data_IF_463653168075
#
_entry.id   IF_463653168075
#
_cell.length_a   1.000
_cell.length_b   1.000
_cell.length_c   1.000
_cell.angle_alpha   90.00
_cell.angle_beta   90.00
_cell.angle_gamma   90.00
#
_symmetry.space_group_name_H-M   'P 1'
#
loop_
_entity.id
_entity.type
_entity.pdbx_description
1 polymer ?
#
# COMPACT_ATOMS: atom_id res chain seq x y z
N UNK A 1 -16.20 23.29 13.58
CA UNK A 1 -14.71 22.64 13.53
C UNK A 1 -14.54 21.48 12.71
N UNK A 2 -13.47 21.05 11.97
CA UNK A 2 -13.94 19.35 11.34
C UNK A 2 -12.56 18.78 12.41
N UNK A 3 -12.85 17.81 13.05
CA UNK A 3 -11.88 16.59 14.07
C UNK A 3 -10.88 16.52 12.50
N UNK A 4 -9.42 16.48 13.56
CA UNK A 4 -8.20 16.11 12.51
C UNK A 4 -7.85 14.86 12.83
N UNK A 5 -7.78 13.70 12.74
CA UNK A 5 -6.87 12.17 13.08
C UNK A 5 -5.34 12.76 13.14
N UNK A 6 -4.92 11.58 14.22
CA UNK A 6 -3.11 11.75 14.44
C UNK A 6 -2.81 12.37 12.52
N UNK A 7 -3.13 11.14 11.62
CA UNK A 7 -2.81 10.95 10.28
C UNK A 7 -3.50 12.29 9.44
N UNK A 8 -4.29 13.05 9.60
CA UNK A 8 -4.33 14.28 9.14
C UNK A 8 -3.01 15.40 9.04
N UNK A 9 -2.98 15.14 10.46
CA UNK A 9 -2.13 16.00 11.06
C UNK A 9 -0.27 15.77 10.44
N UNK A 10 -0.16 14.49 10.28
CA UNK A 10 1.10 13.74 9.76
C UNK A 10 1.20 14.51 8.34
N UNK A 11 -0.04 14.27 7.33
CA UNK A 11 -0.11 14.65 6.37
C UNK A 11 -0.13 16.15 6.22
N UNK A 12 -0.50 16.83 6.72
CA UNK A 12 -0.57 18.63 6.75
C UNK A 12 1.12 18.81 6.92
N UNK A 13 1.60 17.98 8.09
CA UNK A 13 2.46 18.52 8.37
C UNK A 13 3.80 18.14 7.57
N UNK A 14 3.88 16.40 6.71
CA UNK A 14 4.31 16.84 5.36
C UNK A 14 4.27 17.84 4.18
N UNK A 15 3.84 18.07 4.01
CA UNK A 15 3.05 19.26 2.94
C UNK A 15 3.73 20.45 3.19
N UNK A 16 3.08 21.03 4.50
CA UNK A 16 4.22 22.03 4.65
C UNK A 16 5.50 22.10 4.22
N UNK A 17 6.08 20.99 5.26
CA UNK A 17 7.42 21.21 4.72
C UNK A 17 7.76 20.87 3.19
N UNK A 18 7.29 19.66 2.70
CA UNK A 18 7.76 20.01 1.29
C UNK A 18 7.02 20.86 0.20
N UNK A 19 6.12 21.87 0.84
CA UNK A 19 5.67 23.32 0.15
C UNK A 19 6.42 24.39 0.34
N UNK A 20 7.31 24.01 1.93
CA UNK A 20 8.24 25.58 2.45
C UNK A 20 7.04 26.36 3.26
N UNK A 21 6.03 26.33 3.48
CA UNK A 21 4.89 27.16 3.79
C UNK A 21 4.55 26.51 5.37
N UNK A 22 4.18 27.85 6.37
CA UNK A 22 3.54 27.29 7.25
C UNK A 22 1.93 26.26 7.47
N UNK A 23 2.57 25.14 8.47
CA UNK A 23 1.23 24.14 8.81
C UNK A 23 0.22 24.90 8.77
N UNK A 24 -0.24 25.69 9.65
CA UNK A 24 -1.33 26.62 9.67
C UNK A 24 -2.25 26.62 8.67
N UNK A 25 -1.42 27.36 7.41
CA UNK A 25 -1.86 27.49 5.72
C UNK A 25 -2.05 26.22 5.24
N UNK A 26 -1.80 25.42 5.05
CA UNK A 26 -1.98 24.31 4.85
C UNK A 26 -3.21 23.15 5.62
N UNK A 27 -3.38 23.75 6.86
CA UNK A 27 -4.29 23.09 7.85
C UNK A 27 -5.65 23.73 7.78
N UNK A 28 -5.47 24.78 7.28
CA UNK A 28 -7.11 25.58 6.59
C UNK A 28 -7.22 25.19 5.14
N UNK A 29 -6.26 24.94 4.61
CA UNK A 29 -7.14 24.21 2.82
C UNK A 29 -7.31 22.84 2.98
N UNK A 30 -6.30 21.94 4.00
CA UNK A 30 -7.03 20.66 3.80
C UNK A 30 -8.43 20.58 4.91
N UNK A 31 -8.49 21.28 5.72
CA UNK A 31 -9.77 21.59 6.62
C UNK A 31 -11.20 21.84 5.86
N UNK A 32 -10.99 22.60 5.09
CA UNK A 32 -11.79 22.95 3.69
C UNK A 32 -11.73 21.54 2.55
N UNK A 33 -11.21 20.96 2.49
CA UNK A 33 -11.65 20.06 1.74
C UNK A 33 -11.86 18.50 2.21
N UNK A 34 -11.61 18.68 3.31
CA UNK A 34 -12.25 17.67 4.39
C UNK A 34 -13.36 18.01 4.94
N UNK A 35 -13.80 18.92 5.02
CA UNK A 35 -15.74 19.54 5.14
C UNK A 35 -16.47 19.42 4.08
N UNK A 36 -15.68 19.65 2.93
CA UNK A 36 -16.69 19.97 1.77
C UNK A 36 -16.33 18.67 0.89
N UNK A 37 -15.62 17.33 0.98
CA UNK A 37 -15.76 16.00 0.35
C UNK A 37 -15.80 14.49 1.72
N UNK A 38 -15.62 15.07 2.84
CA UNK A 38 -15.79 13.97 4.21
C UNK A 38 -14.78 12.53 3.53
N UNK A 39 -14.25 11.75 4.23
CA UNK A 39 -14.03 10.66 4.11
C UNK A 39 -14.34 9.49 3.54
N UNK A 40 -16.21 9.45 3.77
CA UNK A 40 -17.22 8.51 3.36
C UNK A 40 -18.50 9.48 3.22
N UNK A 41 -18.66 10.42 2.61
CA UNK A 41 -19.59 11.37 2.35
C UNK A 41 -19.81 10.67 0.62
N UNK A 42 -21.51 11.20 0.42
CA UNK A 42 -21.37 11.27 -1.60
C UNK A 42 -20.59 11.64 -2.36
N UNK A 43 -20.16 12.85 -2.03
CA UNK A 43 -19.21 14.10 -2.53
C UNK A 43 -17.78 12.99 -2.37
N UNK A 44 -17.39 12.24 -1.69
CA UNK A 44 -16.30 11.97 -1.50
C UNK A 44 -16.46 10.32 -2.97
N UNK A 45 -17.76 9.73 -2.95
CA UNK A 45 -17.68 8.69 -3.55
C UNK A 45 -17.91 9.17 -4.91
N UNK A 46 -18.46 10.29 -5.54
CA UNK A 46 -18.31 10.75 -6.25
C UNK A 46 -17.34 11.70 -7.45
N UNK A 47 -16.48 11.95 -6.40
CA UNK A 47 -14.99 12.14 -6.87
C UNK A 47 -14.68 10.68 -7.18
N UNK A 48 -14.50 9.67 -6.14
CA UNK A 48 -13.78 8.63 -6.84
C UNK A 48 -14.20 7.79 -8.25
N UNK A 49 -15.83 7.82 -8.04
CA UNK A 49 -16.50 7.22 -9.51
C UNK A 49 -15.87 8.28 -10.55
N UNK A 50 -15.95 9.58 -10.40
CA UNK A 50 -15.49 10.51 -11.65
C UNK A 50 -13.81 10.27 -11.68
N UNK A 51 -13.27 9.96 -10.92
CA UNK A 51 -11.99 10.03 -11.00
C UNK A 51 -11.78 8.78 -11.95
N UNK A 52 -12.57 7.80 -11.50
CA UNK A 52 -12.64 6.24 -12.12
C UNK A 52 -12.65 6.20 -13.66
N UNK A 53 -13.71 7.38 -13.97
CA UNK A 53 -14.40 7.81 -15.64
C UNK A 53 -13.26 8.32 -16.26
N UNK A 54 -12.32 8.94 -15.49
CA UNK A 54 -11.45 9.95 -15.79
C UNK A 54 -10.00 8.79 -16.59
N UNK A 55 -10.08 7.85 -15.81
CA UNK A 55 -9.00 6.71 -15.40
C UNK A 55 -9.94 5.56 -16.61
N UNK A 56 -10.79 5.36 -16.38
CA UNK A 56 -11.55 3.88 -17.49
C UNK A 56 -10.37 3.72 -18.82
N UNK A 57 -10.51 4.81 -19.44
CA UNK A 57 -10.09 5.32 -20.78
C UNK A 57 -8.63 3.91 -20.65
N UNK A 58 -7.38 4.96 -19.35
CA UNK A 58 -6.47 4.39 -19.36
C UNK A 58 -5.84 2.93 -18.96
N UNK A 59 -6.67 2.31 -18.98
CA UNK A 59 -6.74 0.94 -18.00
C UNK A 59 -7.38 -0.26 -19.08
N UNK A 60 -8.13 0.06 -20.56
CA UNK A 60 -7.89 -1.09 -21.31
C UNK A 60 -7.81 -1.53 -21.86
N UNK A 61 -6.23 -0.72 -22.34
CA UNK A 61 -5.13 -1.37 -23.48
C UNK A 61 -3.71 -1.18 -23.55
N UNK A 62 -3.30 -0.02 -22.09
CA UNK A 62 -2.18 0.50 -22.27
C UNK A 62 -0.90 0.16 -21.44
N UNK A 63 0.38 0.41 -21.40
CA UNK A 63 1.40 0.09 -20.78
C UNK A 63 1.41 0.22 -18.98
N UNK A 64 2.08 -0.78 -18.50
CA UNK A 64 1.95 -0.70 -17.47
C UNK A 64 2.73 0.97 -17.11
N UNK A 65 3.82 1.09 -18.03
CA UNK A 65 3.96 2.79 -17.89
C UNK A 65 3.23 3.63 -17.69
N UNK A 66 1.90 3.60 -18.33
CA UNK A 66 0.97 5.09 -18.42
C UNK A 66 0.37 4.50 -17.48
N UNK A 67 -0.09 3.34 -16.90
CA UNK A 67 -0.74 2.98 -15.34
C UNK A 67 -0.05 4.02 -14.37
N UNK A 68 1.50 3.60 -14.33
CA UNK A 68 2.45 4.47 -13.62
C UNK A 68 2.34 6.01 -13.32
N UNK A 69 2.10 6.63 -14.92
CA UNK A 69 1.89 8.10 -15.04
C UNK A 69 0.86 8.65 -14.48
N UNK A 70 -0.14 7.89 -14.67
CA UNK A 70 -1.51 8.00 -14.17
C UNK A 70 -1.69 8.27 -12.28
N UNK A 71 -1.37 7.06 -12.06
CA UNK A 71 -0.51 7.07 -10.37
C UNK A 71 -0.05 8.03 -9.94
N UNK A 72 0.82 8.48 -10.59
CA UNK A 72 2.29 9.39 -10.63
C UNK A 72 1.17 10.93 -10.19
N UNK A 73 0.41 11.26 -11.51
CA UNK A 73 -0.10 12.18 -11.71
C UNK A 73 -1.62 12.47 -10.21
N UNK A 74 -2.14 11.44 -10.24
CA UNK A 74 -3.13 11.69 -9.04
C UNK A 74 -2.41 11.25 -7.91
N UNK A 75 -1.71 11.32 -7.81
CA UNK A 75 -1.10 10.61 -6.09
C UNK A 75 -1.64 11.38 -5.09
N UNK A 76 -1.98 12.59 -4.98
CA UNK A 76 -2.20 13.68 -4.39
C UNK A 76 -4.26 13.44 -3.65
N UNK A 77 -4.49 12.49 -4.37
CA UNK A 77 -5.95 11.79 -4.66
C UNK A 77 -5.96 10.65 -3.53
N UNK A 78 -4.78 9.92 -4.23
CA UNK A 78 -4.75 8.52 -3.67
C UNK A 78 -4.07 8.21 -2.26
N UNK A 79 -3.33 9.40 -1.80
CA UNK A 79 -3.17 9.71 -0.61
C UNK A 79 -4.19 9.81 0.43
N UNK A 80 -5.01 10.77 -0.42
CA UNK A 80 -6.58 11.25 0.54
C UNK A 80 -7.29 9.82 0.52
N UNK A 81 -7.33 8.81 -0.39
CA UNK A 81 -8.02 7.73 -0.17
C UNK A 81 -7.51 6.42 1.16
N UNK A 82 -6.21 6.74 0.60
CA UNK A 82 -5.27 5.98 2.15
C UNK A 82 -5.61 6.53 2.99
N UNK A 83 -5.54 7.87 3.63
CA UNK A 83 -6.06 8.39 4.70
C UNK A 83 -7.13 8.23 5.16
N UNK A 84 -8.31 7.95 4.51
CA UNK A 84 -10.02 7.61 5.10
C UNK A 84 -9.53 5.85 5.29
N UNK A 85 -8.50 4.90 4.31
CA UNK A 85 -8.93 3.86 5.02
C UNK A 85 -8.33 3.68 6.75
N UNK A 86 -7.41 4.63 7.42
CA UNK A 86 -6.95 4.73 8.52
C UNK A 86 -8.43 4.55 9.51
N UNK A 87 -9.18 5.54 8.90
CA UNK A 87 -10.16 5.91 9.73
C UNK A 87 -11.22 4.48 10.08
N UNK A 88 -10.92 3.56 9.21
CA UNK A 88 -12.16 2.37 9.41
C UNK A 88 -11.13 1.40 8.99
N UNK A 89 -9.88 0.98 9.47
CA UNK A 89 -9.53 -0.13 9.49
C UNK A 89 -8.55 -0.21 10.39
N UNK A 90 -7.55 0.70 11.10
CA UNK A 90 -6.94 0.77 11.63
C UNK A 90 -7.11 -0.31 12.99
N UNK A 91 -8.45 -0.24 13.66
CA UNK A 91 -8.19 -1.49 14.47
C UNK A 91 -7.96 -3.21 13.67
N UNK A 92 -8.45 -3.46 13.03
CA UNK A 92 -8.32 -4.20 12.01
C UNK A 92 -6.80 -4.32 11.20
N UNK A 93 -6.25 -3.80 11.22
CA UNK A 93 -4.75 -3.76 11.19
C UNK A 93 -3.73 -3.94 12.14
N UNK A 94 -4.33 -3.43 13.62
CA UNK A 94 -3.75 -3.62 14.60
C UNK A 94 -4.06 -5.10 15.13
N UNK A 95 -5.21 -6.16 14.59
CA UNK A 95 -5.49 -7.34 15.17
C UNK A 95 -4.40 -8.31 13.73
N UNK A 96 -4.91 -7.46 12.44
CA UNK A 96 -3.92 -8.06 11.67
C UNK A 96 -2.46 -8.24 11.95
N UNK A 97 -1.78 -7.32 12.39
CA UNK A 97 -0.26 -7.25 12.18
C UNK A 97 0.36 -8.51 13.87
N UNK A 98 -0.78 -8.20 14.46
CA UNK A 98 -0.42 -9.21 15.97
C UNK A 98 -0.74 -10.83 15.31
N UNK A 99 -1.48 -11.16 14.28
CA UNK A 99 -1.85 -12.46 13.90
C UNK A 99 -0.54 -12.89 13.20
N UNK A 100 0.01 -11.48 12.48
CA UNK A 100 1.52 -11.72 11.72
C UNK A 100 2.50 -12.35 12.26
N UNK A 101 3.08 -11.43 13.27
CA UNK A 101 3.84 -11.45 14.31
C UNK A 101 3.70 -12.72 14.94
N UNK A 102 2.69 -13.45 15.41
CA UNK A 102 2.44 -14.85 16.17
C UNK A 102 2.79 -15.85 15.22
N UNK A 103 2.23 -15.73 13.49
CA UNK A 103 2.66 -16.69 12.86
C UNK A 103 3.76 -16.40 12.01
N UNK A 104 4.76 -15.30 12.17
CA UNK A 104 6.50 -14.96 11.76
C UNK A 104 7.64 -15.99 13.45
N UNK A 105 7.00 -16.08 14.40
CA UNK A 105 7.39 -17.16 15.32
C UNK A 105 8.48 -15.47 16.28
N UNK A 106 9.31 -16.58 16.60
CA UNK A 106 10.55 -15.37 17.37
C UNK A 106 11.49 -15.20 16.03
N UNK A 107 12.61 -14.00 16.58
CA UNK A 107 13.55 -13.95 15.50
C UNK A 107 13.34 -12.12 15.12
N UNK A 108 14.26 -11.90 14.13
CA UNK A 108 14.40 -10.53 13.33
C UNK A 108 13.74 -9.99 12.49
N UNK A 109 11.90 -9.69 11.79
CA UNK A 109 11.73 -9.46 11.31
C UNK A 109 11.79 -8.52 9.95
N UNK A 110 12.08 -9.34 8.49
CA UNK A 110 12.50 -8.13 7.68
C UNK A 110 11.17 -8.51 6.20
N UNK A 111 10.54 -7.54 6.87
CA UNK A 111 9.35 -6.95 5.54
C UNK A 111 9.16 -6.51 4.27
N UNK A 112 8.69 -7.02 3.19
CA UNK A 112 8.81 -6.52 1.75
C UNK A 112 7.30 -6.13 1.93
N UNK A 113 6.88 -4.87 2.14
CA UNK A 113 5.38 -4.45 2.31
C UNK A 113 5.42 -3.83 0.43
N UNK A 114 4.71 -4.82 -0.33
CA UNK A 114 4.74 -4.93 -1.61
C UNK A 114 3.52 -4.27 -2.37
N UNK A 115 3.02 -2.81 -2.67
CA UNK A 115 2.02 -1.74 -2.77
C UNK A 115 1.88 -1.40 -1.56
N UNK A 116 3.12 -1.04 -0.79
CA UNK A 116 2.99 0.05 0.83
C UNK A 116 1.95 0.68 0.82
N UNK A 117 1.39 1.61 0.31
CA UNK A 117 0.34 2.90 0.00
C UNK A 117 1.02 3.60 0.94
N UNK A 118 0.63 3.74 2.12
CA UNK A 118 1.00 4.49 3.34
C UNK A 118 1.81 3.85 4.25
N UNK A 119 2.26 1.99 4.02
CA UNK A 119 2.65 1.66 4.90
C UNK A 119 1.92 1.21 6.39
N UNK A 120 0.50 1.07 6.72
CA UNK A 120 0.15 0.82 7.60
C UNK A 120 -0.08 -0.42 8.29
N UNK A 121 0.14 -1.15 7.82
CA UNK A 121 0.41 -2.60 8.14
C UNK A 121 1.54 -2.98 8.76
N UNK A 122 2.84 -2.78 7.77
CA UNK A 122 4.38 -2.76 8.06
C UNK A 122 5.04 -2.00 9.16
N UNK A 123 4.02 -0.63 9.44
CA UNK A 123 4.71 0.49 10.30
C UNK A 123 3.86 -0.34 11.88
N UNK A 124 2.31 -0.88 12.10
CA UNK A 124 2.09 -1.36 12.93
C UNK A 124 3.16 -2.61 13.41
N UNK A 125 3.58 -3.41 12.68
CA UNK A 125 3.81 -4.59 13.06
C UNK A 125 5.91 -4.50 13.66
N UNK A 126 6.09 -3.44 12.50
CA UNK A 126 7.67 -2.62 13.47
C UNK A 126 7.27 -2.03 14.63
N UNK A 127 6.16 -1.37 15.17
CA UNK A 127 6.21 -0.80 15.95
C UNK A 127 5.49 -2.18 17.39
N UNK A 128 5.10 -2.92 17.04
CA UNK A 128 4.77 -4.14 18.32
C UNK A 128 5.97 -4.89 18.24
N UNK A 129 6.94 -5.20 17.15
CA UNK A 129 8.31 -6.00 16.93
C UNK A 129 9.44 -4.87 16.82
N UNK A 130 10.27 -4.05 17.71
CA UNK A 130 11.54 -3.61 17.61
C UNK A 130 12.33 -4.32 16.96
N UNK A 131 13.13 -3.49 16.06
CA UNK A 131 14.28 -4.42 15.17
C UNK A 131 13.94 -4.55 13.77
N UNK A 132 12.69 -4.19 13.79
CA UNK A 132 11.94 -5.11 11.87
C UNK A 132 12.19 -3.82 11.49
N UNK A 133 12.73 -4.57 10.25
CA UNK A 133 13.70 -3.83 9.01
C UNK A 133 12.32 -3.80 7.98
N UNK A 134 12.07 -2.48 7.62
CA UNK A 134 10.89 -2.61 6.34
C UNK A 134 11.18 -2.09 5.00
N UNK A 135 10.72 -2.82 3.87
CA UNK A 135 10.72 -2.36 2.49
C UNK A 135 10.16 -1.97 1.85
N UNK A 136 9.54 -0.57 1.93
CA UNK A 136 8.34 0.00 1.11
C UNK A 136 8.29 -0.46 -0.44
N UNK A 137 7.78 -1.09 -1.11
CA UNK A 137 7.93 -0.75 -2.73
C UNK A 137 6.35 -0.25 -2.76
N UNK A 138 6.29 0.36 -3.50
CA UNK A 138 4.86 1.07 -4.11
C UNK A 138 5.83 2.12 -5.92
N UNK A 139 4.55 2.64 -6.01
CA UNK A 139 5.21 3.68 -7.27
C UNK A 139 5.60 4.72 -6.67
N UNK A 140 6.59 5.36 -7.45
CA UNK A 140 7.35 6.53 -7.29
C UNK A 140 6.63 7.85 -7.32
N UNK A 141 5.47 8.15 -5.73
CA UNK A 141 4.52 8.90 -6.29
C UNK A 141 4.66 9.84 -4.46
N UNK A 142 3.65 10.64 -4.70
CA UNK A 142 3.38 11.50 -2.99
C UNK A 142 3.08 10.49 -2.20
N UNK A 143 2.42 9.24 -2.96
CA UNK A 143 2.01 8.59 -1.71
C UNK A 143 3.45 7.56 -0.93
N UNK A 144 4.23 7.15 -1.73
CA UNK A 144 5.66 6.71 -1.46
C UNK A 144 6.21 7.69 -0.55
N UNK A 145 5.94 8.90 -0.79
CA UNK A 145 6.92 9.84 -0.26
C UNK A 145 6.38 10.44 1.49
N UNK A 146 4.72 10.73 1.17
CA UNK A 146 4.58 10.40 2.55
C UNK A 146 4.04 9.04 3.29
N UNK A 147 4.30 7.56 2.67
CA UNK A 147 4.84 7.07 3.50
C UNK A 147 6.37 6.96 4.82
N UNK A 148 7.18 7.16 3.40
CA UNK A 148 8.40 7.31 4.43
C UNK A 148 8.37 8.56 5.13
N UNK A 149 8.05 10.11 4.80
CA UNK A 149 7.72 11.02 5.99
C UNK A 149 7.27 9.87 7.34
N UNK A 150 6.21 9.36 7.28
CA UNK A 150 5.36 8.64 8.58
C UNK A 150 6.56 8.00 9.18
N UNK A 151 7.29 6.99 8.37
CA UNK A 151 7.96 6.11 8.77
C UNK A 151 9.55 6.89 9.56
N UNK A 152 9.93 8.04 9.00
CA UNK A 152 10.92 8.87 9.75
C UNK A 152 10.27 9.48 10.86
N UNK A 153 9.67 9.95 10.88
CA UNK A 153 8.80 10.41 12.32
C UNK A 153 8.83 9.59 13.27
N UNK A 154 8.12 8.20 13.02
CA UNK A 154 7.91 6.99 14.20
C UNK A 154 9.40 6.44 14.30
N UNK A 155 10.61 7.24 13.99
CA UNK A 155 11.62 6.04 14.18
C UNK A 155 12.16 4.79 13.58
N UNK A 156 10.82 4.38 12.73
CA UNK A 156 11.23 3.21 12.38
C UNK A 156 12.29 3.16 11.27
N UNK A 157 13.02 1.59 11.05
CA UNK A 157 14.08 1.28 10.36
C UNK A 157 12.96 0.80 8.96
N UNK A 158 13.72 1.38 7.90
CA UNK A 158 13.06 1.15 6.60
C UNK A 158 13.98 1.85 5.60
N UNK A 159 13.63 1.18 3.97
CA UNK A 159 14.09 1.31 2.68
C UNK A 159 13.05 1.30 2.00
N UNK A 160 13.42 2.22 0.56
CA UNK A 160 11.94 2.47 -0.60
C UNK A 160 12.51 1.67 -1.54
N UNK A 161 11.53 1.09 -2.32
CA UNK A 161 11.99 0.28 -3.60
C UNK A 161 10.69 1.08 -4.57
N UNK A 162 11.25 2.22 -5.26
CA UNK A 162 10.24 2.85 -6.16
C UNK A 162 10.08 2.18 -7.40
N UNK A 163 9.14 2.00 -7.62
CA UNK A 163 8.46 1.59 -8.63
C UNK A 163 8.09 2.44 -9.94
N UNK A 164 9.13 2.46 -10.89
CA UNK A 164 9.43 3.80 -12.02
C UNK A 164 8.72 3.10 -13.54
N UNK A 165 8.48 4.02 -14.46
CA UNK A 165 8.23 3.57 -16.10
C UNK A 165 9.25 2.74 -16.63
N UNK A 166 10.97 2.79 -15.90
CA UNK A 166 12.22 2.14 -16.58
C UNK A 166 12.33 1.25 -15.74
N UNK A 167 11.59 0.60 -14.42
CA UNK A 167 11.99 -0.30 -13.37
C UNK A 167 10.82 -1.04 -12.88
N UNK A 168 9.33 -1.25 -13.63
CA UNK A 168 8.25 -1.98 -13.50
C UNK A 168 8.62 -3.17 -12.09
N UNK A 169 9.46 -3.46 -12.25
CA UNK A 169 9.40 -5.21 -11.63
C UNK A 169 11.02 -5.49 -10.95
N UNK A 170 11.37 -4.29 -10.18
CA UNK A 170 12.45 -3.77 -9.82
C UNK A 170 13.41 -5.77 -8.78
N UNK A 171 14.49 -5.43 -8.86
CA UNK A 171 14.97 -6.83 -8.09
C UNK A 171 14.63 -6.46 -6.38
N UNK A 172 13.70 -7.43 -5.52
CA UNK A 172 13.62 -7.60 -4.40
C UNK A 172 14.78 -7.81 -3.44
N UNK A 173 14.89 -7.27 -2.14
CA UNK A 173 15.73 -7.90 -1.27
C UNK A 173 15.11 -9.04 -0.55
N UNK A 174 16.09 -9.61 0.20
CA UNK A 174 15.95 -11.29 0.54
C UNK A 174 15.16 -10.69 1.89
N UNK A 175 13.73 -11.23 2.35
CA UNK A 175 13.07 -10.81 3.31
C UNK A 175 12.33 -12.18 4.00
N UNK A 176 11.80 -12.34 4.90
CA UNK A 176 10.76 -13.76 5.73
C UNK A 176 9.42 -12.83 5.75
N UNK A 177 9.04 -11.65 5.85
CA UNK A 177 7.69 -11.48 5.33
C UNK A 177 7.25 -10.66 4.01
N UNK A 178 6.60 -11.32 3.65
CA UNK A 178 5.80 -10.19 2.58
C UNK A 178 3.98 -9.60 2.80
N UNK A 179 3.98 -8.51 2.86
CA UNK A 179 2.71 -7.75 2.41
C UNK A 179 2.30 -7.76 0.87
N UNK A 180 1.24 -8.42 0.59
CA UNK A 180 0.95 -7.79 -0.63
C UNK A 180 -1.07 -7.77 -0.54
N UNK A 181 -1.07 -7.00 0.27
CA UNK A 181 -2.73 -6.19 -0.05
C UNK A 181 -3.64 -5.92 -0.49
N UNK A 182 -4.51 -6.24 -1.44
CA UNK A 182 -5.25 -5.07 -2.80
C UNK A 182 -3.62 -4.90 -3.46
N UNK A 183 -3.23 -5.83 -4.32
CA UNK A 183 -1.64 -5.69 -5.16
C UNK A 183 -2.22 -6.04 -6.40
N UNK A 184 -2.02 -7.45 -6.37
CA UNK A 184 -2.22 -8.34 -7.63
C UNK A 184 -2.81 -7.90 -8.45
N UNK A 185 -4.60 -7.28 -8.16
CA UNK A 185 -5.30 -7.02 -8.95
C UNK A 185 -5.22 -5.61 -10.01
N UNK A 186 -3.96 -4.74 -9.41
CA UNK A 186 -3.64 -3.54 -9.74
C UNK A 186 -2.35 -4.06 -10.88
N UNK A 187 -2.08 -5.42 -11.02
CA UNK A 187 -0.63 -5.37 -11.62
C UNK A 187 -1.53 -6.09 -13.01
N UNK A 188 -0.70 -5.74 -14.16
CA UNK A 188 -0.93 -6.23 -15.80
C UNK A 188 -0.29 -7.78 -15.66
N UNK A 189 1.00 -7.91 -15.09
CA UNK A 189 1.98 -8.96 -14.97
C UNK A 189 2.15 -9.51 -13.68
N UNK A 190 1.21 -10.11 -13.20
CA UNK A 190 0.79 -10.71 -11.52
C UNK A 190 1.78 -11.88 -11.25
N UNK A 191 1.80 -12.81 -11.90
CA UNK A 191 2.48 -13.73 -12.36
C UNK A 191 4.35 -13.28 -12.02
N UNK A 192 4.35 -12.17 -13.11
CA UNK A 192 6.17 -11.90 -13.01
C UNK A 192 6.43 -11.12 -11.21
N UNK A 193 5.55 -10.38 -11.45
CA UNK A 193 5.65 -9.83 -9.81
C UNK A 193 5.85 -11.05 -8.56
N UNK A 194 4.73 -11.75 -8.65
CA UNK A 194 4.75 -13.17 -7.68
C UNK A 194 6.36 -14.02 -7.97
N UNK A 195 6.59 -14.19 -9.18
CA UNK A 195 7.55 -14.81 -9.29
C UNK A 195 8.85 -13.93 -8.72
N UNK A 196 9.53 -12.78 -8.60
CA UNK A 196 9.97 -12.09 -8.10
C UNK A 196 9.67 -12.33 -6.28
N UNK A 197 8.99 -12.02 -5.58
CA UNK A 197 8.38 -12.52 -4.27
C UNK A 197 8.79 -13.19 -3.92
N UNK A 198 8.46 -14.75 -4.90
CA UNK A 198 8.86 -15.89 -4.93
C UNK A 198 10.23 -16.63 -4.55
N UNK A 199 11.35 -15.11 -5.19
CA UNK A 199 12.77 -15.62 -5.17
C UNK A 199 13.35 -14.78 -4.30
N UNK A 200 12.82 -13.86 -3.64
CA UNK A 200 13.49 -13.36 -2.87
C UNK A 200 12.68 -13.29 -1.28
N UNK A 201 11.74 -14.35 -1.45
CA UNK A 201 11.32 -14.51 0.16
C UNK A 201 11.70 -15.63 0.71
N UNK A 202 12.49 -15.88 1.93
CA UNK A 202 12.92 -17.08 2.32
C UNK A 202 12.65 -18.38 2.25
N UNK A 203 12.67 -19.50 2.63
CA UNK A 203 12.03 -20.45 2.86
C UNK A 203 10.86 -20.28 4.12
N UNK A 204 10.04 -20.82 4.43
CA UNK A 204 9.23 -20.76 5.87
C UNK A 204 8.63 -19.64 5.87
N UNK A 205 9.46 -18.61 4.90
CA UNK A 205 8.78 -16.87 5.08
C UNK A 205 7.25 -17.41 5.14
N UNK A 206 7.09 -15.57 5.29
CA UNK A 206 5.20 -15.62 5.19
C UNK A 206 4.58 -14.64 4.06
N UNK A 207 3.96 -14.98 3.34
CA UNK A 207 3.22 -14.04 1.91
C UNK A 207 1.78 -13.52 2.92
N UNK A 208 1.25 -12.51 3.10
CA UNK A 208 0.73 -11.87 3.94
C UNK A 208 -0.53 -11.31 2.71
N UNK A 209 -1.43 -11.16 2.88
CA UNK A 209 -2.51 -10.94 1.62
C UNK A 209 -3.78 -12.20 0.98
N UNK A 210 -4.16 -11.28 0.20
CA UNK A 210 -5.38 -12.36 -0.70
C UNK A 210 -5.17 -11.64 -2.29
N UNK A 211 -5.60 -12.91 -2.64
CA UNK A 211 -5.67 -12.28 -4.38
C UNK A 211 -7.26 -12.43 -4.48
N UNK A 212 -8.00 -11.09 -4.70
CA UNK A 212 -9.12 -10.64 -4.69
C UNK A 212 -9.65 -10.73 -6.37
N UNK A 213 -10.64 -11.62 -6.60
CA UNK A 213 -11.31 -11.39 -7.86
C UNK A 213 -12.28 -10.51 -7.90
N UNK A 214 -12.45 -8.93 -8.19
CA UNK A 214 -13.26 -8.01 -7.69
C UNK A 214 -13.28 -7.55 -8.95
N UNK A 215 -13.38 -7.93 -10.41
CA UNK A 215 -13.70 -7.77 -12.00
C UNK A 215 -14.42 -6.21 -12.17
N UNK A 216 -14.74 -5.95 -10.82
CA UNK A 216 -15.30 -4.42 -11.43
C UNK A 216 -15.00 -3.33 -10.07
N UNK A 217 -14.06 -4.04 -9.31
CA UNK A 217 -13.54 -2.80 -8.81
C UNK A 217 -12.59 -1.32 -9.86
N UNK A 218 -12.58 -0.50 -8.82
CA UNK A 218 -11.46 0.46 -9.53
C UNK A 218 -10.14 0.27 -9.59
N UNK A 219 -9.29 0.46 -10.62
CA UNK A 219 -8.16 -0.10 -10.79
C UNK A 219 -7.13 -1.58 -11.18
N UNK A 220 -8.91 -2.68 -11.21
CA UNK A 220 -8.60 -3.67 -11.09
C UNK A 220 -7.99 -4.00 -12.92
N UNK A 221 -6.46 -4.35 -13.07
CA UNK A 221 -6.30 -4.23 -14.65
C UNK A 221 -5.86 -6.20 -14.34
N UNK A 222 -5.66 -6.98 -14.04
CA UNK A 222 -5.48 -7.84 -14.04
C UNK A 222 -6.47 -9.35 -15.07
N UNK A 223 -6.72 -9.93 -15.30
CA UNK A 223 -7.89 -10.90 -15.71
C UNK A 223 -7.12 -12.46 -15.38
N UNK A 224 -5.68 -12.28 -14.95
CA UNK A 224 -5.44 -13.82 -14.89
C UNK A 224 -5.20 -14.10 -13.36
N UNK A 225 -5.93 -13.87 -12.52
CA UNK A 225 -5.99 -14.33 -11.02
C UNK A 225 -5.69 -15.60 -10.67
N UNK A 226 -6.46 -16.47 -11.75
CA UNK A 226 -6.92 -17.72 -11.52
C UNK A 226 -5.35 -18.86 -11.39
N UNK A 227 -4.72 -18.18 -12.31
CA UNK A 227 -2.94 -18.74 -12.42
C UNK A 227 -2.26 -18.42 -11.42
N UNK A 228 -2.45 -17.13 -10.95
CA UNK A 228 -1.91 -16.68 -9.40
C UNK A 228 -2.06 -17.20 -8.32
N UNK A 229 -3.87 -17.85 -8.37
CA UNK A 229 -4.25 -18.69 -7.18
C UNK A 229 -3.48 -19.82 -7.23
N UNK A 230 -3.68 -20.71 -8.31
CA UNK A 230 -3.74 -22.01 -8.53
C UNK A 230 -1.80 -22.12 -8.36
N UNK A 231 -0.89 -21.32 -8.78
CA UNK A 231 0.67 -21.55 -7.73
C UNK A 231 0.73 -20.93 -6.29
N UNK A 232 -0.16 -20.05 -5.84
CA UNK A 232 0.05 -20.12 -4.40
C UNK A 232 -0.35 -20.87 -3.66
N UNK A 233 -1.44 -21.99 -4.40
CA UNK A 233 -1.83 -23.20 -3.60
C UNK A 233 -0.26 -24.24 -3.57
N UNK A 234 0.43 -24.54 -5.29
CA UNK A 234 1.21 -24.86 -5.18
C UNK A 234 2.77 -24.74 -3.83
N UNK A 235 3.08 -23.33 -3.79
CA UNK A 235 4.19 -22.77 -3.65
C UNK A 235 4.15 -22.55 -1.73
N UNK A 236 3.08 -22.43 -1.76
CA UNK A 236 2.60 -21.94 -0.04
C UNK A 236 1.41 -22.97 0.60
N UNK A 237 2.01 -23.19 1.78
CA UNK A 237 0.54 -23.52 2.68
C UNK A 237 0.06 -22.20 3.49
N UNK A 238 -1.52 -22.72 4.01
CA UNK A 238 -1.89 -21.74 4.15
C UNK A 238 -1.60 -22.05 5.56
N UNK A 239 -1.49 -21.10 6.25
CA UNK A 239 -1.08 -21.05 7.80
C UNK A 239 -2.85 -20.64 8.49
N UNK A 240 -3.35 -19.38 8.17
CA UNK A 240 -4.77 -18.88 8.37
C UNK A 240 -4.98 -17.85 7.07
N UNK A 241 -6.53 -17.15 7.66
CA UNK A 241 -7.13 -16.45 6.39
C UNK A 241 -5.82 -15.35 6.12
N UNK A 242 -5.62 -15.13 4.75
CA UNK A 242 -4.92 -14.21 3.97
C UNK A 242 -2.88 -14.75 4.88
N UNK A 243 -2.89 -15.52 5.70
CA UNK A 243 -1.96 -16.06 5.89
C UNK A 243 -0.71 -16.95 5.36
N UNK A 244 -0.16 -17.12 4.28
CA UNK A 244 0.85 -18.39 3.68
C UNK A 244 2.49 -18.51 4.14
N UNK A 245 2.37 -19.55 4.48
CA UNK A 245 3.84 -20.25 4.07
C UNK A 245 4.59 -20.64 3.21
N UNK A 246 5.83 -20.07 2.94
CA UNK A 246 6.71 -20.71 1.55
C UNK A 246 7.12 -22.25 2.10
N UNK A 247 6.68 -23.03 1.11
CA UNK A 247 7.14 -24.64 1.24
C UNK A 247 8.92 -24.71 1.21
#
# INVERSE_FOLDING_TARGET
MVELAAIDLDYIEFLAQRRGVPSEVVRRQYAAVKERFGFAGREYRRLMTQTHDLFAPVYGEDSEEELISSLQFHAALHVYRHISYDYWKVSVYAKQAKRIVKAAGPGPLVILDYGAGLGHLSSIIARIRPGTRVYLLDVDSLVLDFAEFRFRKAGLNFESVRVTRECVYPELPEHNICIATEVWEHLKRPLVAYKNVCRSLVRGGLLVGKICDHSKEFFHVSPRLGDLKARLAVDFEKVIRGIHRKR
#
